data_IF_314453055299
#
_entry.id   IF_314453055299
#
_cell.length_a   1.000
_cell.length_b   1.000
_cell.length_c   1.000
_cell.angle_alpha   90.00
_cell.angle_beta   90.00
_cell.angle_gamma   90.00
#
_symmetry.space_group_name_H-M   'P 1'
#
loop_
_entity.id
_entity.type
_entity.pdbx_description
1 polymer ?
#
# COMPACT_ATOMS: atom_id res chain seq x y z
N UNK A 1 -5.43 -6.92 3.18
CA UNK A 1 -4.85 -5.60 3.59
C UNK A 1 -3.28 -5.30 3.69
N UNK A 2 -2.79 -4.03 2.69
CA UNK A 2 -1.34 -3.91 2.53
C UNK A 2 -1.29 -3.31 3.29
N UNK A 3 0.06 -3.65 4.37
CA UNK A 3 0.89 -2.88 5.75
C UNK A 3 2.46 -2.91 5.25
N UNK A 4 2.37 -1.30 5.80
CA UNK A 4 3.64 -1.07 6.02
C UNK A 4 4.66 -1.77 7.19
N UNK A 5 5.94 -2.38 6.90
CA UNK A 5 6.77 -2.36 7.79
C UNK A 5 7.13 -1.57 8.74
N UNK A 6 5.97 -0.70 9.43
CA UNK A 6 5.83 -0.39 10.92
C UNK A 6 4.06 -1.25 10.94
N UNK A 7 3.88 -1.80 10.83
CA UNK A 7 2.25 -2.46 10.72
C UNK A 7 1.51 -1.23 10.42
N UNK A 8 1.71 0.06 10.09
CA UNK A 8 0.49 0.89 9.70
C UNK A 8 -0.26 0.23 8.02
N UNK A 9 -1.76 0.74 8.59
CA UNK A 9 -2.26 -0.03 7.32
C UNK A 9 -2.33 0.98 6.28
N UNK A 10 -1.90 0.63 4.95
CA UNK A 10 -2.18 1.65 3.61
C UNK A 10 -3.70 2.07 3.37
N UNK A 11 -3.43 2.94 3.07
CA UNK A 11 -5.18 3.55 3.00
C UNK A 11 -5.19 4.06 1.34
N UNK A 12 -6.14 3.20 0.66
CA UNK A 12 -6.29 3.83 -0.42
C UNK A 12 -7.47 3.80 -1.18
N UNK A 13 -8.09 4.70 -2.22
CA UNK A 13 -6.92 5.92 -2.94
C UNK A 13 -6.35 6.64 -2.35
N UNK A 14 -5.24 7.16 -2.78
CA UNK A 14 -4.51 8.53 -2.01
C UNK A 14 -3.84 9.47 -3.35
N UNK A 15 -3.68 10.54 -3.25
CA UNK A 15 -3.49 11.42 -4.05
C UNK A 15 -2.19 11.86 -3.28
N UNK A 16 -0.90 11.84 -4.47
CA UNK A 16 0.13 12.59 -4.52
C UNK A 16 0.77 13.20 -5.89
N UNK A 17 1.17 14.31 -5.62
CA UNK A 17 1.95 14.93 -6.72
C UNK A 17 1.02 14.63 -8.06
N UNK A 18 0.09 15.37 -7.90
CA UNK A 18 -1.65 15.00 -8.66
C UNK A 18 -1.83 14.44 -9.34
N UNK A 19 -1.58 13.07 -8.92
CA UNK A 19 -1.58 11.66 -9.36
C UNK A 19 -2.73 11.15 -8.28
N UNK A 20 -3.55 9.96 -8.30
CA UNK A 20 -4.41 8.65 -7.69
C UNK A 20 -3.68 7.51 -7.71
N UNK A 21 -3.42 7.19 -6.34
CA UNK A 21 -2.26 5.95 -6.07
C UNK A 21 -3.16 5.16 -5.59
N UNK A 22 -4.09 3.72 -5.79
CA UNK A 22 -4.28 3.00 -5.39
C UNK A 22 -3.48 1.71 -5.18
N UNK A 23 -2.22 1.82 -5.00
CA UNK A 23 -1.09 0.80 -4.67
C UNK A 23 -0.07 1.26 -3.98
N UNK A 24 0.96 0.30 -3.80
CA UNK A 24 2.20 1.34 -3.18
C UNK A 24 3.26 1.81 -4.26
N UNK A 25 3.55 3.07 -4.33
CA UNK A 25 4.34 3.51 -5.24
C UNK A 25 5.64 3.84 -4.89
N UNK A 26 6.29 3.88 -5.59
CA UNK A 26 7.97 4.55 -5.52
C UNK A 26 8.23 5.85 -6.20
N UNK A 27 6.98 6.74 -6.36
CA UNK A 27 7.14 8.43 -6.54
C UNK A 27 7.96 8.81 -5.45
N UNK A 28 9.06 9.63 -6.15
CA UNK A 28 9.78 10.44 -5.39
C UNK A 28 10.25 9.97 -3.81
N UNK A 29 10.60 8.44 -3.84
CA UNK A 29 11.18 7.95 -2.93
C UNK A 29 12.37 6.83 -3.17
N UNK A 30 12.93 7.52 -4.25
CA UNK A 30 14.36 6.44 -4.49
C UNK A 30 14.54 5.16 -5.07
N UNK A 31 13.14 4.77 -5.70
CA UNK A 31 13.25 3.48 -5.62
C UNK A 31 12.29 2.85 -4.54
N UNK A 32 12.05 2.73 -3.50
CA UNK A 32 11.37 2.20 -2.33
C UNK A 32 9.94 2.56 -2.35
N UNK A 33 9.20 1.45 -2.35
CA UNK A 33 7.57 1.36 -2.26
C UNK A 33 7.09 1.93 -0.55
N UNK A 34 6.24 2.37 -1.41
CA UNK A 34 5.37 3.63 -0.17
C UNK A 34 3.99 3.97 -0.71
N UNK A 35 3.52 3.92 0.62
CA UNK A 35 2.12 4.10 0.24
C UNK A 35 1.59 5.50 1.52
N UNK A 36 0.59 5.96 1.52
CA UNK A 36 -0.31 6.84 2.41
C UNK A 36 -0.82 6.19 3.53
N UNK A 37 -0.58 6.05 4.94
CA UNK A 37 -1.08 5.72 5.96
C UNK A 37 -2.02 6.12 6.47
N UNK A 38 -2.01 7.76 6.02
CA UNK A 38 -3.37 8.89 6.58
C UNK A 38 -3.35 9.52 5.22
N UNK A 39 -4.79 9.99 4.99
CA UNK A 39 -5.56 10.85 4.41
C UNK A 39 -5.43 12.19 4.90
N UNK A 40 -5.58 13.81 3.90
CA UNK A 40 -6.42 14.82 4.26
C UNK A 40 -7.68 14.81 3.90
N UNK A 41 -8.69 15.48 4.43
CA UNK A 41 -9.99 15.40 3.55
C UNK A 41 -10.23 15.66 2.26
N UNK A 42 -8.93 15.88 1.55
CA UNK A 42 -9.06 16.13 0.15
C UNK A 42 -8.08 15.03 -0.40
N UNK A 43 -8.36 13.96 0.22
CA UNK A 43 -7.34 12.75 0.06
C UNK A 43 -6.10 12.81 -0.63
N UNK A 44 -5.51 13.36 -0.37
CA UNK A 44 -3.67 14.13 -0.52
C UNK A 44 -3.36 12.88 1.01
N UNK A 45 -2.13 12.37 0.31
CA UNK A 45 -1.70 11.58 1.19
C UNK A 45 -0.70 12.56 2.28
N UNK A 46 -1.11 12.17 3.67
CA UNK A 46 -0.77 12.94 4.92
C UNK A 46 0.14 12.27 5.30
N UNK A 47 0.11 11.18 5.65
CA UNK A 47 1.14 10.22 6.09
C UNK A 47 1.69 9.03 5.42
N UNK A 48 2.79 8.93 5.48
CA UNK A 48 3.10 7.65 4.50
C UNK A 48 3.82 6.62 5.01
N UNK A 49 3.94 5.58 4.87
CA UNK A 49 5.09 4.56 5.61
C UNK A 49 5.08 3.90 4.26
N UNK A 50 6.78 2.97 4.38
CA UNK A 50 7.37 1.89 3.04
C UNK A 50 6.39 0.49 3.35
N UNK A 51 6.31 0.50 2.18
CA UNK A 51 5.06 -0.90 2.22
C UNK A 51 6.05 -1.89 2.37
N UNK A 52 5.46 -3.00 2.91
CA UNK A 52 6.60 -4.30 3.29
C UNK A 52 6.30 -5.04 2.07
N UNK A 53 7.15 -6.33 1.47
CA UNK A 53 7.47 -6.97 0.32
C UNK A 53 6.14 -7.53 0.30
N UNK A 54 5.24 -7.68 1.42
CA UNK A 54 3.90 -8.52 0.81
C UNK A 54 3.11 -7.88 0.40
N UNK A 55 3.07 -6.56 0.34
CA UNK A 55 2.27 -5.29 -1.21
C UNK A 55 2.91 -5.86 -2.16
N UNK A 56 4.15 -6.28 -2.61
CA UNK A 56 4.94 -6.16 -3.81
C UNK A 56 4.24 -7.14 -5.23
N UNK A 57 3.46 -7.84 -4.34
CA UNK A 57 2.27 -9.25 -5.16
C UNK A 57 1.01 -8.93 -5.51
N UNK A 58 0.69 -8.00 -4.83
CA UNK A 58 -1.02 -7.67 -5.27
C UNK A 58 -1.28 -7.00 -7.04
N UNK A 59 -1.30 -8.17 -8.42
CA UNK A 59 -1.64 -8.57 -9.10
C UNK A 59 -2.39 -9.72 -9.19
N UNK A 60 -1.66 -10.48 -8.06
CA UNK A 60 -2.55 -12.01 -7.91
C UNK A 60 -2.30 -11.80 -5.97
N UNK A 61 -4.02 -11.72 -5.23
CA UNK A 61 -4.82 -12.41 -5.29
C UNK A 61 -5.81 -11.83 -3.84
N UNK A 62 -6.90 -11.38 -4.07
CA UNK A 62 -7.67 -10.76 -3.27
C UNK A 62 -7.90 -11.57 -2.28
N UNK A 63 -7.56 -10.95 -0.70
CA UNK A 63 -8.17 -11.60 0.53
C UNK A 63 -8.36 -13.06 0.94
N UNK A 64 -7.65 -13.30 1.90
CA UNK A 64 -7.93 -14.20 2.60
C UNK A 64 -8.49 -15.59 2.58
N UNK A 65 -8.05 -16.44 2.20
CA UNK A 65 -8.66 -17.87 1.90
C UNK A 65 -7.56 -19.24 1.07
N UNK A 66 -6.41 -19.55 1.40
CA UNK A 66 -6.35 -20.84 1.26
C UNK A 66 -5.10 -21.88 1.19
N UNK A 67 -5.48 -22.36 2.58
CA UNK A 67 -4.75 -23.14 3.63
C UNK A 67 -4.76 -24.03 2.47
N UNK A 68 -3.95 -24.78 1.13
CA UNK A 68 -3.94 -26.17 0.76
C UNK A 68 -3.24 -26.79 1.91
N UNK A 69 -4.30 -27.35 2.99
CA UNK A 69 -3.61 -29.16 3.40
C UNK A 69 -4.01 -29.77 2.57
N UNK A 70 -3.41 -30.52 1.54
CA UNK A 70 -3.36 -31.45 0.58
C UNK A 70 -2.77 -32.28 1.34
N UNK A 71 -3.58 -33.99 1.10
CA UNK A 71 -3.54 -34.67 2.44
C UNK A 71 -2.23 -35.86 1.88
#
# INVERSE_FOLDING_TARGET
DCLTNNNATCVFPFIYGERIYAGCTTANNGGIFWCATSLYDTGLAKDYGSCADSCRDEISIPYDGCRTVSG
#
